data_IF_164053861681
#
_entry.id   IF_164053861681
#
_cell.length_a   1.000
_cell.length_b   1.000
_cell.length_c   1.000
_cell.angle_alpha   90.00
_cell.angle_beta   90.00
_cell.angle_gamma   90.00
#
_symmetry.space_group_name_H-M   'P 1'
#
loop_
_entity.id
_entity.type
_entity.pdbx_description
1 polymer ?
#
# COMPACT_ATOMS: atom_id res chain seq x y z
N UNK A 1 16.39 18.58 16.59
CA UNK A 1 15.81 17.91 15.36
C UNK A 1 15.45 18.21 14.26
N UNK A 2 16.10 18.32 12.99
CA UNK A 2 16.44 19.26 11.73
C UNK A 2 14.55 17.94 10.88
N UNK A 3 13.67 19.91 11.14
CA UNK A 3 12.48 19.25 10.72
C UNK A 3 12.10 19.24 9.58
N UNK A 4 13.59 19.50 8.47
CA UNK A 4 13.39 19.52 7.29
C UNK A 4 13.04 18.05 6.68
N UNK A 5 14.10 16.96 7.39
CA UNK A 5 14.56 15.94 6.91
C UNK A 5 13.52 14.81 7.80
N UNK A 6 12.85 15.56 8.33
CA UNK A 6 11.49 14.70 9.06
C UNK A 6 10.44 14.27 8.13
N UNK A 7 10.36 15.85 7.31
CA UNK A 7 9.18 15.84 6.46
C UNK A 7 9.54 15.42 4.85
N UNK A 8 10.73 15.04 4.48
CA UNK A 8 11.32 14.76 3.26
C UNK A 8 11.45 13.52 3.08
N UNK A 9 11.65 12.48 4.06
CA UNK A 9 11.98 11.43 4.79
C UNK A 9 10.48 10.45 4.00
N UNK A 10 9.45 10.59 4.61
CA UNK A 10 7.49 10.21 4.07
C UNK A 10 7.51 10.06 2.55
N UNK A 11 8.05 12.02 2.00
CA UNK A 11 7.67 12.37 0.82
C UNK A 11 8.85 11.46 -0.61
N UNK A 12 9.86 10.83 -0.09
CA UNK A 12 10.81 10.01 -0.86
C UNK A 12 10.04 9.03 -1.16
N UNK A 13 9.88 8.66 0.10
CA UNK A 13 9.02 7.28 0.21
C UNK A 13 8.00 6.67 -0.84
N UNK A 14 7.29 8.19 -0.61
CA UNK A 14 6.04 8.20 -1.31
C UNK A 14 6.08 8.59 -2.81
N UNK A 15 7.25 8.64 -3.12
CA UNK A 15 7.91 9.17 -4.62
C UNK A 15 8.15 7.78 -5.43
N UNK A 16 9.05 7.10 -4.18
CA UNK A 16 9.54 5.44 -4.83
C UNK A 16 8.36 4.62 -4.88
N UNK A 17 7.63 4.82 -4.30
CA UNK A 17 5.83 4.15 -3.75
C UNK A 17 5.76 4.35 -5.49
N UNK A 18 4.84 5.48 -5.70
CA UNK A 18 4.71 5.97 -6.95
C UNK A 18 5.67 5.74 -8.25
N UNK A 19 6.94 5.69 -8.25
CA UNK A 19 7.86 5.39 -9.23
C UNK A 19 8.24 3.74 -9.75
N UNK A 20 7.97 2.94 -8.53
CA UNK A 20 7.73 1.58 -9.00
C UNK A 20 6.74 1.33 -8.88
N UNK A 21 5.52 2.27 -8.71
CA UNK A 21 4.10 1.57 -9.57
C UNK A 21 4.21 2.16 -11.03
N UNK A 22 5.25 2.90 -11.84
CA UNK A 22 5.23 3.06 -13.10
C UNK A 22 4.96 5.16 -13.30
N UNK A 23 4.52 5.29 -11.85
CA UNK A 23 3.73 6.53 -11.57
C UNK A 23 5.21 7.79 -11.65
N UNK A 24 5.46 8.73 -12.33
CA UNK A 24 6.66 9.62 -12.21
C UNK A 24 6.21 10.76 -11.64
N UNK A 25 6.73 11.17 -10.56
CA UNK A 25 6.24 12.64 -9.72
C UNK A 25 7.55 13.16 -9.82
N UNK A 26 8.86 12.81 -10.38
CA UNK A 26 9.84 13.72 -10.48
C UNK A 26 10.26 14.63 -11.22
N UNK A 27 10.10 15.61 -11.23
CA UNK A 27 10.39 16.74 -12.19
C UNK A 27 12.01 16.94 -13.15
N UNK A 28 12.64 15.80 -12.68
CA UNK A 28 13.88 16.23 -12.96
C UNK A 28 13.86 15.88 -14.76
N UNK A 29 14.83 16.60 -15.21
CA UNK A 29 15.28 16.16 -16.81
C UNK A 29 15.28 14.67 -17.21
N UNK A 30 14.72 13.47 -16.94
CA UNK A 30 15.07 12.39 -17.09
C UNK A 30 14.92 11.86 -18.47
N UNK A 31 15.50 10.78 -19.00
CA UNK A 31 15.97 10.83 -20.29
C UNK A 31 14.83 10.47 -20.96
N UNK A 32 14.59 10.77 -22.61
CA UNK A 32 13.29 9.78 -23.14
C UNK A 32 12.78 8.73 -22.38
N UNK A 33 14.22 8.10 -22.86
CA UNK A 33 14.16 6.29 -22.77
C UNK A 33 13.80 5.77 -21.38
N UNK A 34 14.19 6.46 -20.33
CA UNK A 34 13.81 6.16 -18.62
C UNK A 34 12.25 6.75 -18.73
N UNK A 35 11.67 7.60 -19.17
CA UNK A 35 10.70 7.76 -19.04
C UNK A 35 9.49 6.35 -19.79
N UNK A 36 10.10 6.11 -20.86
CA UNK A 36 9.05 5.41 -21.63
C UNK A 36 9.51 4.16 -21.03
N UNK A 37 10.73 3.96 -20.17
CA UNK A 37 10.80 2.46 -19.36
C UNK A 37 9.73 2.66 -18.38
N UNK A 38 9.73 3.59 -17.40
CA UNK A 38 8.33 3.88 -16.81
C UNK A 38 6.98 3.68 -16.93
N UNK A 39 6.83 4.09 -17.93
CA UNK A 39 5.49 4.51 -18.26
C UNK A 39 5.02 2.40 -18.74
N UNK A 40 5.97 1.74 -19.45
CA UNK A 40 5.96 0.92 -19.52
C UNK A 40 5.79 -0.35 -18.31
N UNK A 41 5.90 0.34 -17.51
CA UNK A 41 6.38 -0.70 -16.38
C UNK A 41 4.99 -0.20 -15.54
N UNK A 42 4.28 0.65 -15.65
CA UNK A 42 2.91 0.96 -15.46
C UNK A 42 1.83 0.34 -16.34
N UNK A 43 2.12 -0.09 -17.66
CA UNK A 43 1.38 -0.94 -18.38
C UNK A 43 1.28 -2.38 -18.02
N UNK A 44 3.10 -2.73 -17.70
CA UNK A 44 2.82 -4.30 -17.53
C UNK A 44 2.26 -4.45 -15.64
N UNK A 45 2.89 -3.58 -15.05
CA UNK A 45 1.79 -3.80 -13.97
C UNK A 45 0.65 -3.41 -13.96
N UNK A 46 -0.49 -3.24 -14.63
CA UNK A 46 -1.23 -2.75 -15.42
C UNK A 46 -2.12 -4.24 -15.29
N UNK A 47 -1.38 -4.59 -16.80
CA UNK A 47 -1.92 -5.79 -17.35
C UNK A 47 -1.70 -7.01 -16.38
N UNK A 48 -0.45 -7.36 -15.84
CA UNK A 48 -0.63 -8.36 -15.01
C UNK A 48 -1.34 -8.44 -13.60
N UNK A 49 -1.98 -6.98 -13.24
CA UNK A 49 -3.30 -7.08 -12.20
C UNK A 49 -4.76 -7.25 -13.20
N UNK A 50 -4.71 -6.97 -13.87
CA UNK A 50 -5.79 -7.33 -14.96
C UNK A 50 -5.84 -8.95 -14.86
N UNK A 51 -4.62 -9.44 -15.42
CA UNK A 51 -4.97 -10.89 -15.77
C UNK A 51 -5.40 -11.62 -14.41
N UNK A 52 -4.51 -11.36 -13.37
CA UNK A 52 -5.60 -12.05 -12.00
C UNK A 52 -7.01 -11.78 -11.86
N UNK A 53 -7.11 -10.08 -11.83
CA UNK A 53 -8.91 -10.21 -11.98
C UNK A 53 -9.36 -10.99 -12.51
N UNK A 54 -9.43 -10.82 -14.33
CA UNK A 54 -9.89 -11.67 -15.24
C UNK A 54 -9.94 -13.23 -14.69
N UNK A 55 -8.59 -13.59 -13.99
CA UNK A 55 -8.93 -15.26 -13.82
C UNK A 55 -9.52 -15.36 -12.27
N UNK A 56 -9.49 -14.90 -11.34
CA UNK A 56 -10.70 -14.51 -10.23
C UNK A 56 -12.35 -14.62 -10.61
N UNK A 57 -12.13 -13.39 -11.94
CA UNK A 57 -13.87 -13.66 -12.14
C UNK A 57 -14.04 -14.57 -12.73
N UNK A 58 -13.60 -15.25 -13.67
CA UNK A 58 -13.89 -16.32 -14.35
C UNK A 58 -14.09 -17.86 -12.91
N UNK A 59 -13.27 -18.11 -11.93
CA UNK A 59 -13.38 -18.71 -10.95
C UNK A 59 -14.60 -18.29 -10.12
N UNK A 60 -14.76 -17.64 -10.24
CA UNK A 60 -16.50 -16.61 -9.43
C UNK A 60 -17.25 -17.07 -10.34
N UNK A 61 -17.44 -16.69 -11.29
CA UNK A 61 -18.21 -17.53 -12.47
C UNK A 61 -18.34 -19.24 -12.31
N UNK A 62 -17.61 -19.58 -12.54
CA UNK A 62 -17.39 -20.75 -12.96
C UNK A 62 -18.48 -21.60 -11.50
N UNK A 63 -17.67 -21.00 -9.81
CA UNK A 63 -18.42 -21.32 -8.90
C UNK A 63 -19.89 -21.12 -8.82
N UNK A 64 -20.36 -19.75 -9.11
CA UNK A 64 -21.41 -20.19 -9.89
C UNK A 64 -22.55 -21.08 -10.76
N UNK A 65 -21.57 -21.06 -11.85
CA UNK A 65 -22.99 -21.79 -12.26
C UNK A 65 -22.42 -23.53 -11.67
N UNK A 66 -21.73 -23.95 -10.84
CA UNK A 66 -21.65 -25.58 -10.41
C UNK A 66 -22.62 -25.33 -9.02
N UNK A 67 -23.18 -23.84 -8.65
CA UNK A 67 -24.21 -23.83 -7.53
C UNK A 67 -23.11 -23.73 -6.32
N UNK A 68 -21.79 -23.25 -6.01
CA UNK A 68 -21.05 -23.53 -4.51
C UNK A 68 -21.93 -22.68 -3.43
N UNK A 69 -21.47 -22.60 -2.71
CA UNK A 69 -22.49 -21.72 -1.41
C UNK A 69 -22.02 -20.43 -1.59
N UNK A 70 -22.84 -19.89 -1.35
CA UNK A 70 -22.71 -18.13 -0.96
C UNK A 70 -21.44 -17.59 -0.16
N UNK A 71 -21.11 -18.38 0.66
CA UNK A 71 -20.08 -18.61 1.74
C UNK A 71 -18.93 -18.44 1.12
N UNK A 72 -18.06 -19.73 -0.06
CA UNK A 72 -17.65 -19.87 -0.60
C UNK A 72 -17.22 -18.85 -1.85
N UNK A 73 -18.29 -18.31 -2.30
CA UNK A 73 -17.84 -17.23 -3.44
C UNK A 73 -17.57 -15.79 -2.32
N UNK A 74 -18.34 -15.81 -1.21
CA UNK A 74 -18.26 -14.18 -0.44
C UNK A 74 -16.76 -14.15 -0.26
N UNK A 75 -16.09 -15.50 0.13
CA UNK A 75 -14.54 -15.40 0.91
C UNK A 75 -13.07 -14.83 -0.40
N UNK A 76 -13.87 -15.21 -1.53
CA UNK A 76 -12.81 -14.28 -2.62
C UNK A 76 -13.67 -13.41 -3.49
N UNK A 77 -15.06 -12.62 -3.13
CA UNK A 77 -15.25 -11.15 -3.85
C UNK A 77 -14.96 -9.90 -3.14
N UNK A 78 -14.16 -9.90 -2.21
CA UNK A 78 -13.33 -9.03 -1.50
C UNK A 78 -12.10 -9.17 -2.45
N UNK A 79 -11.31 -9.78 -2.42
CA UNK A 79 -9.82 -9.46 -3.45
C UNK A 79 -10.37 -8.96 -4.78
N UNK A 80 -11.28 -9.24 -5.09
CA UNK A 80 -11.41 -8.97 -6.59
C UNK A 80 -11.72 -7.30 -6.76
N UNK A 81 -12.88 -6.98 -5.58
CA UNK A 81 -12.97 -6.18 -5.11
C UNK A 81 -11.71 -4.78 -5.13
N UNK A 82 -11.46 -5.26 -4.33
CA UNK A 82 -9.83 -4.75 -3.72
C UNK A 82 -9.21 -4.41 -5.51
N UNK A 83 -8.72 -5.01 -5.90
CA UNK A 83 -8.29 -5.05 -7.16
C UNK A 83 -8.57 -4.18 -8.18
N UNK A 84 -10.13 -4.55 -8.15
CA UNK A 84 -10.37 -3.54 -9.42
C UNK A 84 -10.79 -2.01 -8.59
N UNK A 85 -10.56 -1.52 -7.37
CA UNK A 85 -10.52 -0.87 -6.64
C UNK A 85 -9.34 0.26 -6.46
N UNK A 86 -8.16 -0.39 -6.58
CA UNK A 86 -6.69 0.05 -6.66
C UNK A 86 -6.34 0.22 -8.17
N UNK A 87 -6.93 -0.45 -9.12
CA UNK A 87 -6.67 -0.08 -10.58
C UNK A 87 -6.99 1.07 -10.91
N UNK A 88 -8.47 1.35 -10.28
CA UNK A 88 -9.11 2.88 -10.98
C UNK A 88 -8.93 3.75 -10.31
N UNK A 89 -8.16 3.62 -8.72
CA UNK A 89 -7.30 4.90 -8.18
C UNK A 89 -6.18 4.81 -8.83
N UNK A 90 -4.77 4.17 -9.17
CA UNK A 90 -3.90 4.09 -9.64
C UNK A 90 -3.98 4.70 -11.36
N UNK A 91 -5.14 4.40 -12.30
CA UNK A 91 -5.46 4.55 -13.45
C UNK A 91 -5.30 5.91 -13.09
N UNK A 92 -6.55 6.72 -12.77
CA UNK A 92 -6.86 7.91 -12.04
C UNK A 92 -5.87 9.31 -11.55
N UNK A 93 -4.81 8.74 -10.69
CA UNK A 93 -3.18 9.21 -10.40
C UNK A 93 -2.32 9.24 -12.16
N UNK A 94 -2.50 8.22 -12.34
CA UNK A 94 -1.73 8.41 -13.65
C UNK A 94 -1.60 8.97 -14.73
N UNK A 95 -3.35 8.92 -15.41
CA UNK A 95 -3.99 10.34 -15.91
C UNK A 95 -4.00 11.90 -15.41
N UNK A 96 -4.08 11.88 -13.71
CA UNK A 96 -3.76 13.39 -13.88
C UNK A 96 -2.31 13.62 -12.99
N UNK A 97 -1.34 12.69 -13.72
CA UNK A 97 -0.33 12.84 -13.29
C UNK A 97 0.06 14.64 -13.16
N UNK A 98 -0.33 15.51 -13.84
CA UNK A 98 0.29 17.10 -13.84
C UNK A 98 -0.59 17.68 -12.55
N UNK A 99 -1.61 17.22 -12.16
CA UNK A 99 -2.04 17.73 -10.88
C UNK A 99 -1.27 17.02 -9.53
N UNK A 100 -0.91 16.12 -9.77
CA UNK A 100 -0.09 15.02 -8.20
C UNK A 100 0.93 15.98 -8.38
N UNK A 101 1.73 16.18 -9.23
CA UNK A 101 2.99 16.80 -8.90
C UNK A 101 3.10 17.97 -8.76
N UNK A 102 2.18 19.12 -9.44
CA UNK A 102 1.47 20.31 -8.89
C UNK A 102 1.11 20.61 -7.27
N UNK A 103 0.70 19.18 -6.49
CA UNK A 103 0.08 19.22 -5.45
C UNK A 103 1.30 18.73 -4.75
N UNK A 104 2.17 17.99 -5.28
CA UNK A 104 3.45 17.90 -4.37
C UNK A 104 4.57 18.56 -4.17
N UNK A 105 4.31 19.60 -5.24
CA UNK A 105 5.18 20.98 -5.42
C UNK A 105 4.60 21.94 -4.44
N UNK A 106 3.10 22.40 -4.49
CA UNK A 106 3.01 22.92 -3.37
C UNK A 106 3.02 22.85 -1.87
N UNK A 107 3.11 20.97 -1.85
CA UNK A 107 3.31 20.59 -0.51
C UNK A 107 4.50 20.86 -0.05
N UNK A 108 5.46 21.24 -0.77
CA UNK A 108 6.92 21.25 -0.53
C UNK A 108 6.96 22.77 -0.26
N UNK A 109 6.89 23.60 -1.04
CA UNK A 109 6.63 25.18 -0.90
C UNK A 109 6.19 25.83 0.47
N UNK A 110 4.93 25.28 0.82
CA UNK A 110 4.50 25.04 1.95
C UNK A 110 5.09 24.73 3.65
N UNK A 111 5.93 23.69 3.14
CA UNK A 111 6.78 23.11 4.58
C UNK A 111 8.26 24.17 4.42
N UNK A 112 9.05 23.98 3.36
CA UNK A 112 9.78 25.21 3.04
C UNK A 112 9.97 26.76 4.05
N UNK A 113 8.71 27.39 3.55
CA UNK A 113 8.44 28.87 4.38
C UNK A 113 7.94 28.53 6.03
N UNK A 114 7.86 27.42 5.82
CA UNK A 114 7.40 27.02 8.02
C UNK A 114 8.74 27.10 8.38
N UNK A 115 9.76 26.33 7.76
CA UNK A 115 11.14 25.85 8.08
C UNK A 115 12.00 27.33 8.58
N UNK A 116 11.72 28.13 7.37
CA UNK A 116 12.22 29.16 7.72
C UNK A 116 11.69 30.75 8.59
N UNK A 117 10.76 30.37 8.72
CA UNK A 117 10.09 31.25 10.06
C UNK A 117 10.56 30.42 11.48
N UNK A 118 10.90 29.10 11.58
CA UNK A 118 11.02 28.59 12.63
C UNK A 118 12.55 28.64 12.91
N UNK A 119 13.88 29.11 12.08
CA UNK A 119 14.99 29.00 12.58
C UNK A 119 15.31 30.36 13.23
N UNK A 120 14.26 31.88 12.48
CA UNK A 120 14.34 33.31 13.26
C UNK A 120 13.67 33.23 14.48
N UNK A 121 13.10 32.22 14.86
CA UNK A 121 12.42 32.32 16.42
C UNK A 121 13.29 32.26 17.34
N UNK A 122 14.27 31.05 16.99
CA UNK A 122 15.70 30.25 18.02
C UNK A 122 16.45 31.36 18.38
N UNK A 123 16.94 32.26 16.99
CA UNK A 123 17.53 33.27 17.41
C UNK A 123 17.17 34.54 18.48
N UNK A 124 16.16 34.78 18.73
CA UNK A 124 15.42 36.17 18.51
C UNK A 124 14.85 36.19 20.15
N UNK A 125 15.14 35.19 21.02
CA UNK A 125 14.55 34.39 22.16
C UNK A 125 15.39 35.33 23.83
N UNK A 126 16.48 36.31 23.37
CA UNK A 126 17.27 36.96 24.00
C UNK A 126 17.03 38.12 24.30
N UNK A 127 16.28 38.70 23.26
CA UNK A 127 16.50 40.43 23.21
C UNK A 127 15.02 40.77 23.73
N UNK A 128 14.52 41.13 24.75
CA UNK A 128 13.24 41.39 25.16
C UNK A 128 13.49 43.29 25.28
N UNK A 129 12.86 43.61 24.12
CA UNK A 129 12.48 45.13 24.27
C UNK A 129 11.48 45.58 23.20
N UNK A 130 10.05 45.74 23.91
CA UNK A 130 8.98 46.39 23.18
C UNK A 130 8.83 46.88 21.71
N UNK A 131 7.98 46.06 21.51
CA UNK A 131 7.23 46.46 19.79
C UNK A 131 5.80 46.00 20.07
N UNK A 132 4.61 47.21 20.42
CA UNK A 132 3.04 46.98 20.83
C UNK A 132 2.06 46.51 19.58
N UNK A 133 2.80 46.74 18.16
CA UNK A 133 2.20 46.33 17.29
C UNK A 133 2.30 45.36 16.37
N UNK A 134 3.13 45.05 16.47
CA UNK A 134 3.25 43.76 15.21
C UNK A 134 3.08 42.04 16.26
N UNK A 135 2.45 42.11 17.25
CA UNK A 135 2.04 41.38 17.96
C UNK A 135 0.66 40.31 17.73
N UNK A 136 -0.15 40.74 16.91
CA UNK A 136 -1.28 40.02 16.37
C UNK A 136 -1.21 39.13 15.60
N UNK A 137 -0.16 39.49 14.04
CA UNK A 137 0.33 38.77 12.99
C UNK A 137 1.60 37.54 13.67
N UNK A 138 2.28 38.26 14.71
CA UNK A 138 3.15 37.10 15.27
C UNK A 138 2.39 35.77 15.78
N UNK A 139 1.06 36.30 16.55
CA UNK A 139 0.56 35.04 17.25
C UNK A 139 -0.38 34.26 16.20
N UNK A 140 -1.14 34.81 15.24
CA UNK A 140 -1.57 33.91 14.34
C UNK A 140 -0.51 32.94 13.60
N UNK A 141 0.77 33.65 13.24
CA UNK A 141 1.41 32.57 12.65
C UNK A 141 2.13 31.43 13.76
N UNK A 142 2.04 31.63 15.01
CA UNK A 142 2.80 30.92 15.81
C UNK A 142 1.63 29.91 15.97
N UNK A 143 0.00 30.05 15.78
CA UNK A 143 -0.55 29.38 15.94
C UNK A 143 -0.93 28.36 14.79
N UNK A 144 -0.79 28.95 13.56
CA UNK A 144 -0.74 28.35 12.07
C UNK A 144 0.51 26.91 12.24
N UNK A 145 2.05 27.44 12.90
CA UNK A 145 2.87 26.37 12.76
C UNK A 145 2.00 24.90 13.95
N UNK A 146 1.69 25.15 15.15
CA UNK A 146 1.34 24.40 15.49
C UNK A 146 0.14 23.37 14.80
N UNK A 147 -0.57 23.99 13.82
CA UNK A 147 -1.26 23.02 13.33
C UNK A 147 -0.56 22.11 12.31
N UNK A 148 0.57 22.81 11.27
CA UNK A 148 1.22 21.88 10.52
C UNK A 148 1.93 21.18 11.43
N UNK A 149 2.55 21.69 12.66
CA UNK A 149 3.40 20.42 13.00
C UNK A 149 2.71 19.39 13.38
N UNK A 150 1.28 19.07 14.05
CA UNK A 150 -0.17 18.14 14.18
C UNK A 150 -0.06 17.90 13.01
N UNK A 151 -0.48 18.38 11.57
CA UNK A 151 -0.76 17.73 10.40
C UNK A 151 0.28 17.04 10.04
N UNK A 152 1.44 17.36 10.26
CA UNK A 152 3.03 16.30 9.79
C UNK A 152 2.91 15.21 10.96
N UNK A 153 2.97 15.37 11.75
CA UNK A 153 2.97 14.22 12.72
C UNK A 153 1.53 13.22 12.20
N UNK A 154 0.45 13.39 12.40
CA UNK A 154 -0.81 12.74 12.07
C UNK A 154 -0.24 12.21 10.89
N UNK A 155 0.22 12.83 9.38
CA UNK A 155 0.43 12.13 8.12
C UNK A 155 1.67 11.11 8.52
N UNK A 156 2.57 10.93 9.10
CA UNK A 156 3.85 9.87 9.45
C UNK A 156 3.32 9.01 10.41
N UNK A 157 1.67 9.14 10.86
CA UNK A 157 1.10 7.84 11.63
C UNK A 157 0.38 7.12 11.16
N UNK A 158 -0.08 7.90 10.21
CA UNK A 158 -1.12 7.45 8.89
C UNK A 158 -0.43 6.57 8.13
N UNK A 159 0.69 6.66 7.69
CA UNK A 159 1.81 6.09 6.60
C UNK A 159 2.66 5.05 7.45
N UNK A 160 2.80 5.22 8.78
CA UNK A 160 3.32 3.83 9.51
C UNK A 160 2.32 3.03 9.85
N UNK A 161 0.72 3.39 10.03
CA UNK A 161 -0.52 2.67 10.26
C UNK A 161 -0.27 1.73 9.05
N UNK A 162 -0.35 2.74 7.89
CA UNK A 162 -0.82 1.82 6.55
C UNK A 162 0.13 0.63 5.94
N UNK A 163 1.66 1.44 6.13
CA UNK A 163 2.91 0.26 5.99
C UNK A 163 2.37 -1.00 7.35
N UNK A 164 2.06 -0.88 8.54
CA UNK A 164 2.15 -1.86 9.22
C UNK A 164 0.85 -3.02 8.72
N UNK A 165 -0.36 -2.32 8.57
CA UNK A 165 -1.71 -3.08 8.02
C UNK A 165 -1.14 -4.07 6.78
N UNK A 166 0.06 -3.48 5.81
CA UNK A 166 0.25 -3.84 4.50
C UNK A 166 1.34 -4.92 4.94
N UNK A 167 1.80 -5.03 5.71
CA UNK A 167 2.90 -6.07 6.59
C UNK A 167 2.17 -7.17 7.00
N UNK A 168 0.91 -6.51 8.31
CA UNK A 168 -0.22 -7.79 8.44
C UNK A 168 -0.83 -8.48 7.33
N UNK A 169 -1.54 -7.60 6.71
CA UNK A 169 -2.09 -8.42 5.49
C UNK A 169 -1.06 -9.63 4.69
N UNK A 170 0.04 -8.97 3.96
CA UNK A 170 1.02 -9.63 3.64
C UNK A 170 1.30 -10.87 4.17
N UNK A 171 1.21 -11.11 5.78
CA UNK A 171 2.32 -12.02 6.34
C UNK A 171 0.92 -12.96 6.86
N UNK A 172 -0.44 -12.46 6.76
CA UNK A 172 -1.54 -13.14 7.31
C UNK A 172 -1.81 -13.81 5.97
N UNK A 173 -2.45 -13.10 4.67
CA UNK A 173 -2.24 -14.17 3.24
C UNK A 173 -1.19 -15.05 2.82
N UNK A 174 0.13 -14.74 3.41
CA UNK A 174 0.96 -15.95 2.80
C UNK A 174 0.75 -17.03 4.46
N UNK A 175 0.47 -17.06 5.16
CA UNK A 175 -0.18 -18.08 6.52
C UNK A 175 -1.14 -18.59 6.13
N UNK A 176 -2.63 -18.08 5.77
CA UNK A 176 -3.59 -18.83 5.22
C UNK A 176 -3.57 -20.34 4.77
N UNK A 177 -2.58 -20.51 3.70
CA UNK A 177 -2.95 -21.34 3.08
C UNK A 177 -1.97 -22.54 3.47
N UNK A 178 -0.92 -22.36 4.40
CA UNK A 178 -0.15 -23.08 5.31
C UNK A 178 -1.13 -23.55 6.71
N UNK A 179 -1.64 -22.70 7.07
CA UNK A 179 -2.15 -22.96 8.14
C UNK A 179 -3.55 -24.11 7.95
N UNK A 180 -4.32 -23.49 6.24
CA UNK A 180 -5.14 -24.36 5.67
C UNK A 180 -4.67 -25.91 5.80
N UNK A 181 -3.05 -26.06 5.17
CA UNK A 181 -2.88 -27.07 4.90
C UNK A 181 -2.74 -28.01 6.19
N UNK A 182 -2.11 -27.11 7.41
CA UNK A 182 -1.84 -27.86 8.21
C UNK A 182 -2.91 -28.40 9.06
N UNK A 183 -3.88 -27.80 9.18
CA UNK A 183 -5.59 -28.31 9.70
C UNK A 183 -5.53 -29.34 9.13
N UNK A 184 -5.62 -29.63 7.40
CA UNK A 184 -6.67 -30.63 6.91
C UNK A 184 -5.52 -31.91 7.24
N UNK A 185 -3.82 -31.95 7.37
CA UNK A 185 -3.03 -32.90 7.55
C UNK A 185 -3.56 -33.52 8.88
N UNK A 186 -3.73 -32.62 10.09
CA UNK A 186 -4.19 -32.61 11.28
C UNK A 186 -5.22 -33.22 11.51
N UNK A 187 -6.53 -33.24 10.75
CA UNK A 187 -7.52 -33.73 10.85
C UNK A 187 -8.09 -34.91 10.16
N UNK A 188 -7.54 -35.06 8.48
CA UNK A 188 -7.88 -36.22 7.89
C UNK A 188 -6.81 -36.73 7.56
N UNK A 189 -5.36 -36.66 7.74
CA UNK A 189 -4.25 -37.37 7.63
C UNK A 189 -3.98 -37.56 5.94
N UNK A 190 -4.88 -36.67 5.07
CA UNK A 190 -4.18 -36.31 3.59
C UNK A 190 -3.99 -34.63 3.26
N UNK A 191 -2.39 -34.99 3.02
CA UNK A 191 -1.88 -34.02 2.30
C UNK A 191 -2.49 -33.59 0.93
N UNK A 192 -3.40 -32.30 1.18
CA UNK A 192 -4.39 -31.63 -0.75
C UNK A 192 -3.25 -30.53 -0.51
N UNK A 193 -2.78 -30.57 -1.70
CA UNK A 193 -1.90 -29.02 -1.90
C UNK A 193 -3.17 -28.26 -2.38
N UNK A 194 -3.06 -27.01 -1.34
CA UNK A 194 -3.63 -25.65 -1.66
C UNK A 194 -3.05 -24.74 -1.81
N UNK A 195 -3.20 -23.92 -2.81
CA UNK A 195 -2.64 -23.21 -3.49
C UNK A 195 -2.99 -21.72 -2.57
N UNK A 196 -2.27 -20.37 -2.55
CA UNK A 196 -2.58 -19.07 -1.64
C UNK A 196 -3.82 -18.45 -2.38
N UNK A 197 -3.66 -19.01 -3.59
CA UNK A 197 -5.06 -18.59 -4.85
C UNK A 197 -5.74 -19.67 -4.91
N UNK A 198 -7.03 -19.54 -4.65
CA UNK A 198 -7.77 -20.55 -5.89
C UNK A 198 -8.55 -20.00 -6.83
N UNK A 199 -7.21 -20.11 -7.45
CA UNK A 199 -7.35 -19.80 -9.57
C UNK A 199 -6.97 -20.30 -10.21
N UNK A 200 -7.90 -21.07 -11.32
CA UNK A 200 -7.76 -21.64 -12.39
C UNK A 200 -6.50 -21.19 -13.29
N UNK A 201 -5.62 -22.00 -13.35
CA UNK A 201 -4.43 -21.51 -14.06
C UNK A 201 -4.56 -22.25 -15.32
N UNK A 202 -4.34 -21.86 -16.80
CA UNK A 202 -4.37 -21.72 -17.43
C UNK A 202 -3.30 -23.34 -17.64
N UNK A 203 -2.67 -23.89 -16.89
CA UNK A 203 -1.56 -25.00 -16.89
C UNK A 203 -1.95 -25.73 -15.57
N UNK A 204 -1.89 -26.78 -15.50
CA UNK A 204 -2.25 -28.09 -14.22
C UNK A 204 -0.79 -27.59 -13.37
N UNK A 205 -0.91 -27.00 -12.23
CA UNK A 205 -0.13 -26.75 -11.33
C UNK A 205 0.33 -27.55 -10.72
N UNK A 206 0.06 -28.60 -10.42
CA UNK A 206 0.06 -29.87 -9.44
C UNK A 206 0.91 -30.58 -9.97
N UNK A 207 1.45 -30.51 -11.21
CA UNK A 207 2.57 -31.28 -12.03
C UNK A 207 3.87 -31.29 -11.69
N UNK A 208 4.55 -32.17 -11.62
CA UNK A 208 5.28 -32.45 -10.31
C UNK A 208 6.89 -31.62 -11.27
N UNK A 209 6.81 -31.19 -12.24
CA UNK A 209 7.86 -30.37 -13.58
C UNK A 209 7.57 -28.77 -13.41
N UNK A 210 6.63 -28.58 -12.81
CA UNK A 210 6.57 -26.83 -12.60
C UNK A 210 5.86 -26.37 -11.36
N UNK A 211 5.27 -27.45 -10.26
CA UNK A 211 5.88 -26.70 -9.11
C UNK A 211 7.20 -26.17 -8.38
N UNK A 212 7.89 -27.04 -9.06
CA UNK A 212 9.48 -26.12 -9.03
C UNK A 212 9.55 -24.47 -9.79
N UNK A 213 9.35 -24.67 -10.93
CA UNK A 213 9.27 -23.47 -11.57
C UNK A 213 8.31 -22.12 -10.49
N UNK A 214 7.58 -22.86 -9.49
CA UNK A 214 6.52 -21.94 -8.24
C UNK A 214 7.69 -21.97 -7.13
N UNK A 215 8.72 -22.94 -7.54
CA UNK A 215 9.17 -23.18 -5.76
C UNK A 215 10.92 -23.93 -5.93
N UNK A 216 11.43 -23.95 -7.01
CA UNK A 216 12.64 -25.11 -7.06
C UNK A 216 13.84 -24.46 -6.44
N UNK A 217 13.99 -25.65 -5.58
CA UNK A 217 15.06 -25.68 -5.40
C UNK A 217 15.15 -26.92 -3.75
N UNK A 218 15.27 -28.12 -4.25
CA UNK A 218 15.50 -29.57 -4.15
C UNK A 218 14.63 -30.78 -4.37
N UNK A 219 15.21 -31.40 -5.05
CA UNK A 219 16.39 -32.45 -4.52
C UNK A 219 15.85 -33.44 -4.50
N UNK A 220 15.53 -34.69 -5.41
CA UNK A 220 15.88 -35.79 -5.95
C UNK A 220 15.14 -36.85 -4.93
N UNK A 221 14.05 -37.83 -5.23
CA UNK A 221 13.39 -38.95 -5.28
C UNK A 221 12.19 -39.10 -5.62
N UNK A 222 11.52 -39.30 -6.13
CA UNK A 222 10.15 -39.81 -6.67
C UNK A 222 10.29 -41.20 -5.78
N UNK A 223 9.88 -41.72 -4.41
CA UNK A 223 9.04 -43.07 -4.07
C UNK A 223 8.19 -43.37 -4.29
N UNK A 224 7.77 -44.20 -4.78
CA UNK A 224 6.53 -45.26 -4.84
C UNK A 224 6.02 -45.59 -3.56
N UNK A 225 4.23 -45.10 -3.90
CA UNK A 225 3.69 -45.80 -2.67
C UNK A 225 3.38 -46.81 -1.91
N UNK A 226 4.01 -46.95 -0.90
CA UNK A 226 3.83 -48.19 0.30
C UNK A 226 4.13 -47.39 1.30
N UNK A 227 2.84 -47.83 1.93
CA UNK A 227 2.47 -47.40 3.40
C UNK A 227 3.42 -47.69 4.63
N UNK A 228 3.10 -47.00 5.60
CA UNK A 228 3.89 -47.09 7.09
C UNK A 228 5.62 -47.10 6.71
N UNK A 229 5.26 -45.50 7.51
CA UNK A 229 6.09 -45.30 9.05
C UNK A 229 6.47 -43.94 9.01
N UNK A 230 5.26 -42.96 8.85
CA UNK A 230 5.67 -41.69 9.25
C UNK A 230 6.14 -41.25 11.04
N UNK A 231 7.10 -41.15 10.96
CA UNK A 231 7.86 -40.22 12.23
C UNK A 231 8.76 -40.16 12.05
N UNK A 232 8.74 -38.60 12.70
CA UNK A 232 10.26 -37.17 12.80
C UNK A 232 11.44 -36.94 11.55
N UNK A 233 10.24 -36.95 10.42
CA UNK A 233 11.13 -36.43 9.26
C UNK A 233 10.40 -34.70 8.59
N UNK A 234 9.09 -34.90 9.43
CA UNK A 234 8.59 -33.52 8.92
C UNK A 234 8.69 -31.70 8.93
N UNK A 235 9.56 -31.68 10.05
CA UNK A 235 9.70 -30.77 10.89
C UNK A 235 11.32 -29.95 10.43
N UNK A 236 12.05 -30.98 9.55
CA UNK A 236 13.28 -30.10 9.48
C UNK A 236 13.13 -29.56 7.56
N UNK A 237 11.96 -29.64 7.33
CA UNK A 237 11.71 -29.06 6.09
C UNK A 237 10.88 -27.58 5.89
N UNK A 238 10.31 -27.93 6.85
CA UNK A 238 9.39 -26.70 7.20
C UNK A 238 10.18 -25.04 6.95
N UNK A 239 11.66 -25.17 7.29
CA UNK A 239 12.55 -23.77 6.91
C UNK A 239 12.53 -23.08 5.58
N UNK A 240 12.80 -24.49 4.65
CA UNK A 240 12.86 -24.24 3.38
C UNK A 240 11.28 -24.09 2.64
N UNK A 241 10.35 -24.46 2.93
CA UNK A 241 8.70 -23.50 1.89
C UNK A 241 8.66 -22.11 2.83
N UNK A 242 9.31 -21.81 4.02
CA UNK A 242 9.55 -19.84 4.13
C UNK A 242 10.10 -19.49 3.52
N UNK A 243 11.76 -20.07 2.68
CA UNK A 243 12.22 -19.29 2.18
C UNK A 243 12.01 -18.61 0.69
N UNK A 244 11.48 -19.55 0.23
CA UNK A 244 10.85 -19.24 -1.56
C UNK A 244 9.73 -19.09 -1.81
N UNK A 245 8.43 -18.60 -0.89
CA UNK A 245 7.46 -17.66 -0.78
C UNK A 245 7.92 -16.08 -1.09
N UNK A 246 9.13 -15.91 -0.38
CA UNK A 246 9.66 -14.81 0.14
C UNK A 246 10.39 -13.93 -1.29
N UNK A 247 10.57 -14.52 -2.62
CA UNK A 247 10.94 -14.06 -3.83
C UNK A 247 9.89 -13.57 -4.85
N UNK A 248 9.03 -14.41 -5.20
CA UNK A 248 7.33 -14.36 -5.45
C UNK A 248 6.76 -12.75 -5.22
N UNK A 249 6.73 -13.24 -3.25
CA UNK A 249 6.23 -11.96 -2.23
C UNK A 249 7.76 -11.28 -2.06
N UNK A 250 8.78 -11.16 -2.85
CA UNK A 250 9.65 -10.19 -2.65
C UNK A 250 9.16 -8.69 -3.64
N UNK A 251 8.77 -9.68 -4.62
CA UNK A 251 8.19 -8.74 -5.45
C UNK A 251 6.48 -7.95 -5.16
N UNK A 252 6.19 -9.12 -4.66
CA UNK A 252 4.22 -8.32 -4.01
C UNK A 252 4.63 -7.76 -3.01
N UNK A 253 5.07 -8.29 -2.06
CA UNK A 253 5.11 -6.96 -0.91
C UNK A 253 6.39 -5.90 -1.06
N UNK A 254 6.82 -5.91 -1.94
CA UNK A 254 7.42 -4.30 -2.96
C UNK A 254 5.95 -3.73 -3.15
N UNK A 255 5.12 -4.48 -4.52
CA UNK A 255 4.70 -3.98 -4.88
C UNK A 255 3.53 -3.36 -3.85
N UNK A 256 3.36 -4.21 -2.80
CA UNK A 256 2.17 -3.92 -1.28
C UNK A 256 2.76 -2.66 -0.64
N UNK A 257 4.09 -2.71 -0.14
CA UNK A 257 4.86 -1.88 0.64
C UNK A 257 4.97 -0.52 0.11
N UNK A 258 5.19 -0.67 -1.48
CA UNK A 258 5.12 0.24 -2.09
C UNK A 258 3.89 1.16 -3.01
N UNK A 259 2.72 0.50 -3.21
CA UNK A 259 1.72 0.58 -3.67
C UNK A 259 0.80 1.10 -2.24
N UNK A 260 1.67 1.08 -0.85
CA UNK A 260 0.30 1.85 -0.06
C UNK A 260 0.42 3.15 -0.26
N UNK A 261 0.04 3.34 -0.98
CA UNK A 261 -0.42 4.49 -1.80
C UNK A 261 -1.24 5.04 -0.20
N UNK A 262 -1.16 6.25 0.42
CA UNK A 262 -2.06 6.76 1.14
C UNK A 262 -4.01 6.86 0.56
N UNK A 263 -4.62 5.93 1.18
CA UNK A 263 -5.97 6.51 0.28
C UNK A 263 -6.21 7.93 0.43
N UNK A 264 -6.14 8.37 -0.64
CA UNK A 264 -6.95 9.54 -0.66
C UNK A 264 -7.69 9.41 -0.15
N UNK A 265 -8.49 9.92 0.91
CA UNK A 265 -9.43 9.78 1.85
C UNK A 265 -10.50 9.90 1.37
N UNK A 266 -11.12 9.68 0.67
CA UNK A 266 -13.25 9.79 -0.06
C UNK A 266 -13.60 10.48 1.08
N UNK A 267 -14.29 11.98 0.75
CA UNK A 267 -14.98 12.83 1.17
C UNK A 267 -15.32 12.17 2.47
N UNK A 268 -16.14 11.09 1.95
CA UNK A 268 -17.11 10.41 3.30
C UNK A 268 -16.04 9.57 4.27
N UNK A 269 -14.89 8.89 4.01
CA UNK A 269 -13.59 8.09 4.63
C UNK A 269 -12.79 9.59 5.89
N UNK A 270 -12.76 11.06 4.98
CA UNK A 270 -12.05 12.01 5.52
C UNK A 270 -13.16 12.60 6.83
N UNK A 271 -14.79 12.70 6.95
CA UNK A 271 -15.64 12.94 7.51
C UNK A 271 -15.40 11.90 8.95
N UNK A 272 -15.10 10.27 8.73
CA UNK A 272 -15.52 9.56 9.54
C UNK A 272 -14.05 9.45 10.38
N UNK A 273 -12.97 9.55 9.69
CA UNK A 273 -11.94 9.95 10.54
C UNK A 273 -11.51 11.26 11.51
N UNK A 274 -12.31 12.71 10.89
CA UNK A 274 -12.69 13.32 11.34
C UNK A 274 -13.62 13.72 12.91
N UNK A 275 -14.64 12.91 12.87
CA UNK A 275 -15.47 12.64 13.72
C UNK A 275 -15.01 11.54 14.93
N UNK A 276 -14.10 10.52 14.72
CA UNK A 276 -13.21 10.17 15.24
C UNK A 276 -11.97 10.87 16.12
N UNK A 277 -11.69 11.84 15.60
CA UNK A 277 -11.01 12.54 16.16
C UNK A 277 -11.16 13.75 16.61
N UNK A 278 -12.60 13.77 17.08
CA UNK A 278 -13.41 14.58 18.01
C UNK A 278 -14.01 16.19 17.68
N UNK A 279 -13.36 16.45 16.15
CA UNK A 279 -14.17 17.49 15.24
C UNK A 279 -15.45 17.56 15.34
N UNK A 280 -16.33 18.54 14.97
CA UNK A 280 -17.27 18.29 15.22
C UNK A 280 -17.59 19.06 13.54
N UNK A 281 -18.26 17.80 13.44
CA UNK A 281 -19.05 18.20 11.63
C UNK A 281 -19.37 19.36 11.30
N UNK A 282 -19.59 20.55 12.07
CA UNK A 282 -18.90 22.10 11.70
C UNK A 282 -17.62 22.62 10.85
N UNK A 283 -16.84 22.03 11.89
CA UNK A 283 -15.50 22.14 11.77
C UNK A 283 -14.78 21.94 10.50
N UNK A 284 -15.08 20.23 9.91
CA UNK A 284 -15.11 19.39 8.91
C UNK A 284 -15.96 20.47 7.71
N UNK A 285 -17.03 20.79 7.57
CA UNK A 285 -17.56 21.34 6.50
C UNK A 285 -17.34 22.79 6.37
N UNK A 286 -16.66 23.41 8.00
CA UNK A 286 -16.13 25.09 7.60
C UNK A 286 -14.78 24.72 6.72
N UNK A 287 -13.93 23.60 6.94
CA UNK A 287 -12.85 23.83 6.19
C UNK A 287 -12.79 23.23 5.01
N UNK A 288 -13.92 22.65 3.97
CA UNK A 288 -14.04 22.06 2.73
C UNK A 288 -14.80 23.38 2.12
N UNK A 289 -15.52 24.35 2.97
CA UNK A 289 -16.10 25.24 2.35
C UNK A 289 -14.79 26.53 1.74
N UNK A 290 -13.73 26.35 2.67
CA UNK A 290 -12.66 27.34 2.77
C UNK A 290 -11.97 26.59 1.45
N UNK A 291 -11.65 25.54 1.13
CA UNK A 291 -10.87 24.46 0.64
C UNK A 291 -11.67 24.90 -0.73
N UNK A 292 -13.00 24.97 -1.06
CA UNK A 292 -13.78 25.14 -2.33
C UNK A 292 -13.55 26.52 -2.98
N UNK A 293 -13.39 27.69 -1.71
CA UNK A 293 -13.92 29.01 -1.92
C UNK A 293 -12.53 29.07 -2.90
N UNK A 294 -11.26 28.59 -2.14
CA UNK A 294 -9.79 28.45 -2.60
C UNK A 294 -9.56 28.20 -3.93
N UNK A 295 -10.15 27.08 -3.91
CA UNK A 295 -10.01 26.59 -5.55
C UNK A 295 -10.73 27.35 -6.39
N UNK A 296 -11.50 27.92 -6.24
CA UNK A 296 -12.73 28.73 -7.08
C UNK A 296 -12.08 30.19 -7.16
N UNK A 297 -11.17 30.75 -6.51
CA UNK A 297 -10.46 31.82 -6.85
C UNK A 297 -9.05 31.79 -7.26
N UNK A 298 -8.46 30.59 -7.50
CA UNK A 298 -7.40 29.86 -8.13
C UNK A 298 -7.56 29.40 -9.77
#
# INVERSE_FOLDING_TARGET
>A
MNYQKTFDDPLKLTKLALLLSGINVIDKNISKAARLAIDSLFFFNLAWLYMDVIAEFFWLLDGLRIGKSFDELSIIAPCTTICLLSSAKSTALYCKGNILKATVKKFKEINEDNVELANLDDDNKDNNESVGTKTKDYVNRVKDRDIIKKSVKTLHNVILIMKCSSVVVVLVFCSLPLLSMAYDVHNYGETVKKLPFLVKYFFNPFTEMMWPLVGKQSGSHVFPVDSLQYNNKLVSDLPQCLQYHGTVYKYITRYIIVNGIPPVLTSSEVYTLSLSAGLTVGEVELAERRLHKYIRET
#
